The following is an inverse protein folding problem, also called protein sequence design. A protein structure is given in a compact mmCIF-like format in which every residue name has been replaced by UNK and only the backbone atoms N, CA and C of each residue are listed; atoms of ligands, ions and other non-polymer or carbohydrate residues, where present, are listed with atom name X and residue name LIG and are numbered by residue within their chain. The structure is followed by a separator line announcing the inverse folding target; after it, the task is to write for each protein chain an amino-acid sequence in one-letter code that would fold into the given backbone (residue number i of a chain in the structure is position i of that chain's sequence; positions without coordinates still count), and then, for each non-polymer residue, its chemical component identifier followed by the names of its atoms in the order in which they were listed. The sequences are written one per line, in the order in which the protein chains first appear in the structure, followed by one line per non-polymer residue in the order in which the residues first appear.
data_IF_981277856676
#
_entry.id   IF_981277856676
#
_cell.length_a   1.000
_cell.length_b   1.000
_cell.length_c   1.000
_cell.angle_alpha   90.00
_cell.angle_beta   90.00
_cell.angle_gamma   90.00
#
_symmetry.space_group_name_H-M   'P 1'
#
loop_
_entity.id
_entity.type
_entity.pdbx_description
1 polymer ?
#
# COMPACT_ATOMS: atom_id res chain seq x y z
N UNK A 1 17.01 -45.79 14.37
CA UNK A 1 16.30 -45.19 13.13
C UNK A 1 15.38 -43.88 13.40
N UNK A 2 15.51 -42.64 13.77
CA UNK A 2 15.63 -41.39 14.10
C UNK A 2 14.57 -40.95 12.91
N UNK A 3 13.12 -41.26 12.38
CA UNK A 3 12.44 -40.09 11.98
C UNK A 3 12.29 -38.75 12.86
N UNK A 4 12.82 -37.52 11.95
CA UNK A 4 13.33 -36.66 12.27
C UNK A 4 11.90 -35.83 11.37
N UNK A 5 10.80 -36.03 11.98
CA UNK A 5 9.45 -34.96 11.77
C UNK A 5 9.89 -33.58 11.87
N UNK A 6 9.97 -32.97 10.42
CA UNK A 6 10.45 -31.46 10.15
C UNK A 6 9.33 -31.14 10.40
N UNK A 7 9.10 -30.45 11.26
CA UNK A 7 7.47 -29.32 11.72
C UNK A 7 7.80 -28.06 11.15
N UNK A 8 7.53 -28.59 9.70
CA UNK A 8 7.11 -27.41 8.71
C UNK A 8 5.78 -26.99 8.83
N UNK A 9 5.38 -25.73 9.42
CA UNK A 9 3.83 -25.31 9.51
C UNK A 9 3.62 -25.25 7.63
N UNK A 10 1.96 -25.50 7.20
CA UNK A 10 1.62 -25.14 6.52
C UNK A 10 1.75 -23.90 5.71
N UNK A 11 2.32 -24.36 4.53
CA UNK A 11 2.51 -23.14 3.67
C UNK A 11 1.17 -22.47 2.99
N UNK A 12 1.22 -20.94 3.41
CA UNK A 12 0.30 -20.81 2.53
C UNK A 12 0.35 -19.63 1.33
N UNK A 13 -0.03 -19.96 0.06
CA UNK A 13 0.72 -19.31 -0.82
C UNK A 13 0.24 -17.86 -1.20
N UNK A 14 -1.00 -17.14 -0.93
CA UNK A 14 -1.44 -16.14 -0.63
C UNK A 14 -0.33 -15.36 0.11
N UNK A 15 0.23 -15.71 0.98
CA UNK A 15 0.94 -15.13 2.36
C UNK A 15 2.22 -14.92 1.39
N UNK A 16 3.15 -15.94 0.86
CA UNK A 16 4.03 -16.12 0.31
C UNK A 16 4.00 -15.03 -1.12
N UNK A 17 2.91 -14.99 -1.99
CA UNK A 17 2.83 -14.05 -2.95
C UNK A 17 2.96 -12.85 -2.55
N UNK A 18 2.08 -12.16 -1.33
CA UNK A 18 1.96 -11.32 -0.61
C UNK A 18 3.06 -10.79 -0.17
N UNK A 19 4.40 -11.64 0.48
CA UNK A 19 5.51 -10.81 0.60
C UNK A 19 6.22 -11.27 0.01
N UNK A 20 6.22 -11.37 -1.86
CA UNK A 20 7.13 -11.33 -2.59
C UNK A 20 6.60 -9.78 -3.30
N UNK A 21 5.38 -9.15 -2.90
CA UNK A 21 4.98 -8.14 -3.51
C UNK A 21 5.59 -6.82 -2.57
N UNK A 22 5.86 -7.49 -0.98
CA UNK A 22 6.61 -6.24 0.05
C UNK A 22 7.50 -6.39 -0.30
N UNK A 23 8.48 -7.44 -0.47
CA UNK A 23 9.70 -7.19 -1.00
C UNK A 23 9.96 -6.76 -2.25
N UNK A 24 9.05 -6.32 -3.34
CA UNK A 24 9.06 -5.54 -5.12
C UNK A 24 8.99 -4.31 -4.17
N UNK A 25 8.19 -3.89 -3.59
CA UNK A 25 7.86 -2.30 -3.39
C UNK A 25 8.93 -1.75 -2.19
N UNK A 26 9.50 -2.51 -1.72
CA UNK A 26 10.92 -2.15 -0.28
C UNK A 26 12.23 -2.77 -0.97
N UNK A 27 12.59 -3.23 -2.24
CA UNK A 27 13.71 -3.41 -2.48
C UNK A 27 14.95 -2.37 -2.51
N UNK A 28 16.67 -3.06 -2.59
CA UNK A 28 17.19 -2.37 -3.05
C UNK A 28 18.49 -2.98 -3.62
N UNK A 29 18.92 -2.08 -4.75
CA UNK A 29 18.31 -0.68 -5.26
C UNK A 29 16.60 -1.13 -6.04
N UNK A 30 16.18 0.15 -5.94
CA UNK A 30 14.21 -0.07 -6.56
C UNK A 30 14.83 -0.05 -7.73
N UNK A 31 13.90 -0.70 -8.43
CA UNK A 31 13.44 -1.16 -9.47
C UNK A 31 11.86 -0.63 -9.78
N UNK A 32 11.69 0.68 -10.93
CA UNK A 32 10.70 1.24 -10.86
C UNK A 32 9.45 0.57 -11.61
N UNK A 33 10.29 -0.66 -12.55
CA UNK A 33 8.85 -1.26 -12.96
C UNK A 33 7.90 -2.28 -12.06
N UNK A 34 9.08 -3.21 -11.17
CA UNK A 34 8.58 -3.98 -10.37
C UNK A 34 7.82 -3.49 -9.17
N UNK A 35 8.17 -2.23 -8.83
CA UNK A 35 7.47 -1.24 -7.64
C UNK A 35 6.44 -0.69 -8.65
N UNK A 36 6.24 -0.30 -9.56
CA UNK A 36 4.87 -0.17 -10.09
C UNK A 36 4.01 -1.34 -9.84
N UNK A 37 4.25 -2.71 -10.79
CA UNK A 37 3.55 -3.59 -10.73
C UNK A 37 2.61 -4.25 -9.36
N UNK A 38 4.16 -4.21 -8.31
CA UNK A 38 3.34 -4.75 -7.38
C UNK A 38 2.79 -4.09 -6.76
N UNK A 39 2.74 -2.57 -6.85
CA UNK A 39 1.55 -1.53 -6.64
C UNK A 39 0.30 -2.06 -7.32
N UNK A 40 -0.01 -2.36 -8.58
CA UNK A 40 -1.17 -2.57 -9.06
C UNK A 40 -1.87 -3.68 -8.43
N UNK A 41 -0.80 -4.56 -8.87
CA UNK A 41 -1.12 -5.89 -8.37
C UNK A 41 -2.18 -5.76 -6.91
N UNK A 42 -1.34 -5.36 -5.98
CA UNK A 42 -1.58 -4.31 -4.53
C UNK A 42 -3.09 -4.05 -4.41
N UNK A 43 -3.29 -2.82 -5.82
CA UNK A 43 -4.63 -2.37 -5.63
C UNK A 43 -5.87 -3.22 -5.93
N UNK A 44 -5.14 -4.09 -7.02
CA UNK A 44 -6.27 -5.12 -7.46
C UNK A 44 -6.76 -6.39 -6.65
N UNK A 45 -5.71 -6.25 -5.66
CA UNK A 45 -6.09 -7.22 -4.38
C UNK A 45 -7.40 -6.38 -3.63
N UNK A 46 -7.11 -5.12 -2.88
CA UNK A 46 -7.79 -4.32 -2.51
C UNK A 46 -9.52 -4.17 -2.64
N UNK A 47 -9.72 -4.26 -3.88
CA UNK A 47 -10.10 -4.51 -4.88
C UNK A 47 -11.46 -5.52 -5.07
N UNK A 48 -10.44 -6.59 -4.88
CA UNK A 48 -10.98 -7.85 -5.35
C UNK A 48 -12.03 -8.17 -4.07
N UNK A 49 -12.39 -8.00 -2.45
CA UNK A 49 -12.80 -8.43 -1.22
C UNK A 49 -12.43 -9.19 -0.52
N UNK A 50 -11.57 -10.00 -1.07
CA UNK A 50 -10.75 -11.44 -0.51
C UNK A 50 -10.64 -11.12 0.99
N UNK A 51 -11.30 -11.17 2.00
CA UNK A 51 -11.18 -11.35 3.23
C UNK A 51 -9.86 -11.58 3.72
N UNK A 52 -9.65 -12.66 3.51
CA UNK A 52 -7.76 -13.26 3.41
C UNK A 52 -7.12 -12.25 3.30
N UNK A 53 -6.91 -11.97 2.05
CA UNK A 53 -5.57 -10.98 1.51
C UNK A 53 -6.14 -9.37 2.37
N UNK A 54 -7.39 -9.47 2.53
CA UNK A 54 -7.25 -7.55 3.52
C UNK A 54 -6.67 -7.93 5.35
N UNK A 55 -7.04 -9.35 5.51
CA UNK A 55 -6.44 -9.91 7.04
C UNK A 55 -4.55 -9.74 6.73
N UNK A 56 -4.12 -10.39 5.73
CA UNK A 56 -2.49 -10.07 5.50
C UNK A 56 -1.97 -8.63 5.64
N UNK A 57 -3.19 -7.69 4.66
CA UNK A 57 -2.65 -6.64 4.09
C UNK A 57 -2.72 -5.91 5.75
N UNK A 58 -3.56 -6.05 6.43
CA UNK A 58 -3.89 -5.70 7.72
C UNK A 58 -2.66 -5.93 8.71
N UNK A 59 -2.06 -7.47 8.63
CA UNK A 59 -1.26 -7.38 9.52
C UNK A 59 0.22 -7.51 9.18
N UNK A 60 0.59 -7.34 8.68
CA UNK A 60 1.66 -7.52 7.75
C UNK A 60 2.60 -6.58 7.01
N UNK A 61 2.63 -4.85 7.07
CA UNK A 61 2.71 -3.47 7.24
C UNK A 61 2.93 -2.99 6.27
N UNK A 62 2.06 -4.07 4.99
CA UNK A 62 2.16 -3.16 3.44
C UNK A 62 1.45 -1.68 3.70
N UNK A 63 0.79 -1.65 4.03
CA UNK A 63 0.38 0.22 4.68
C UNK A 63 1.34 1.65 4.43
N UNK A 64 1.90 1.17 5.96
CA UNK A 64 3.31 1.69 5.81
C UNK A 64 4.31 1.91 5.10
N UNK A 65 4.66 0.70 4.69
CA UNK A 65 5.88 0.17 3.50
C UNK A 65 5.74 0.91 2.42
N UNK A 66 4.00 0.96 1.99
CA UNK A 66 3.17 1.84 1.08
C UNK A 66 3.56 3.53 0.71
N UNK A 67 3.34 3.92 1.80
CA UNK A 67 3.41 5.15 2.86
C UNK A 67 4.70 5.41 2.92
N UNK A 68 5.58 4.60 2.84
CA UNK A 68 7.62 5.07 3.28
C UNK A 68 7.81 5.13 1.48
N UNK A 69 7.29 3.97 0.72
CA UNK A 69 7.83 3.93 -0.53
C UNK A 69 7.41 5.83 -1.50
N UNK A 70 5.96 6.24 -1.29
CA UNK A 70 5.70 7.36 -1.66
C UNK A 70 5.98 8.73 -1.44
N UNK A 71 7.27 8.66 0.44
CA UNK A 71 7.43 9.71 0.88
C UNK A 71 9.02 9.54 0.34
N UNK A 72 9.24 8.17 -0.01
CA UNK A 72 10.99 8.46 -0.77
C UNK A 72 11.38 8.12 -1.75
N UNK A 73 10.40 7.65 -2.62
CA UNK A 73 10.89 7.30 -4.26
C UNK A 73 10.80 9.13 -5.07
N UNK A 74 11.63 8.93 -5.83
CA UNK A 74 11.34 10.03 -7.15
C UNK A 74 10.72 9.55 -8.16
N UNK A 75 10.21 8.69 -8.28
CA UNK A 75 9.74 8.25 -9.74
C UNK A 75 8.24 8.33 -9.34
N UNK A 76 7.49 9.41 -10.33
CA UNK A 76 6.29 10.09 -10.02
C UNK A 76 5.21 8.99 -10.69
N UNK A 77 5.60 8.22 -11.87
CA UNK A 77 4.94 6.48 -11.84
C UNK A 77 4.48 6.29 -10.43
N UNK A 78 5.80 5.50 -9.79
CA UNK A 78 5.36 4.74 -8.07
C UNK A 78 4.44 5.70 -7.55
N UNK A 79 5.03 7.11 -7.43
CA UNK A 79 4.10 7.98 -6.33
C UNK A 79 2.51 7.66 -7.17
N UNK A 80 2.52 7.82 -8.43
CA UNK A 80 1.12 7.87 -8.82
C UNK A 80 0.57 6.43 -8.41
N UNK A 81 1.12 5.25 -8.67
CA UNK A 81 0.82 4.00 -8.31
C UNK A 81 0.74 3.65 -6.76
N UNK A 82 1.19 4.20 -5.75
CA UNK A 82 0.93 4.43 -4.56
C UNK A 82 0.18 5.08 -4.00
N UNK A 83 -0.14 6.22 -4.60
CA UNK A 83 -1.53 6.83 -4.24
C UNK A 83 -2.60 6.26 -4.90
N UNK A 84 -2.81 5.07 -5.63
CA UNK A 84 -3.84 4.67 -6.40
C UNK A 84 -3.90 3.17 -5.30
N UNK A 85 -2.61 2.42 -4.77
CA UNK A 85 -3.12 1.68 -3.73
C UNK A 85 -3.70 2.19 -2.53
N UNK A 86 -3.11 3.27 -2.63
CA UNK A 86 -3.77 3.60 -0.83
C UNK A 86 -5.03 4.29 -0.99
N UNK A 87 -5.64 4.58 -2.24
CA UNK A 87 -6.85 5.29 -2.38
C UNK A 87 -7.31 3.64 -2.27
N UNK A 88 -7.33 2.59 -2.98
CA UNK A 88 -8.18 1.20 -2.79
C UNK A 88 -7.94 0.71 -1.62
N UNK A 89 -7.05 0.75 -0.94
CA UNK A 89 -6.75 0.21 0.44
C UNK A 89 -7.83 0.81 1.08
N UNK A 90 -7.75 2.13 0.88
CA UNK A 90 -8.94 3.34 1.93
C UNK A 90 -10.43 2.90 1.46
N UNK A 91 -10.94 2.55 0.05
CA UNK A 91 -12.31 2.41 -0.30
C UNK A 91 -13.01 2.01 0.31
N UNK A 92 -13.72 2.46 0.80
CA UNK A 92 -15.01 1.65 2.14
C UNK A 92 -14.57 0.81 3.17
N UNK A 93 -13.36 1.22 4.12
CA UNK A 93 -12.82 -0.04 4.18
C UNK A 93 -12.33 1.12 5.53
N UNK A 94 -13.00 1.30 7.01
CA UNK A 94 -12.77 1.93 8.18
C UNK A 94 -11.49 1.89 9.05
N UNK A 95 -11.12 0.36 8.97
CA UNK A 95 -9.78 0.71 9.45
C UNK A 95 -8.90 0.87 8.63
N UNK A 96 -9.04 0.52 7.57
CA UNK A 96 -7.43 1.19 7.14
C UNK A 96 -7.76 3.44 6.88
N UNK A 97 -8.75 3.83 6.73
CA UNK A 97 -8.99 5.27 6.94
C UNK A 97 -8.32 5.87 8.38
N UNK A 98 -8.85 4.88 9.41
CA UNK A 98 -8.32 5.44 10.37
C UNK A 98 -6.85 4.85 11.07
N UNK A 99 -6.40 4.25 9.98
CA UNK A 99 -4.71 3.95 10.55
C UNK A 99 -3.67 5.02 9.90
N UNK A 100 -4.56 5.44 8.45
CA UNK A 100 -3.92 6.05 8.05
C UNK A 100 -4.36 8.18 8.33
N UNK A 101 -5.66 8.03 8.99
CA UNK A 101 -5.68 9.64 10.07
C UNK A 101 -4.76 10.02 10.92
N UNK A 102 -3.43 10.31 10.03
CA UNK A 102 -2.38 10.88 11.43
C UNK A 102 -1.90 11.90 10.56
N UNK A 103 -1.06 12.95 11.38
CA UNK A 103 -0.63 14.34 11.10
C UNK A 103 0.61 14.35 10.35
N UNK A 104 1.06 12.96 9.97
CA UNK A 104 1.96 12.71 9.56
C UNK A 104 1.66 12.56 7.59
N UNK A 105 0.60 11.41 7.38
CA UNK A 105 0.29 11.41 6.02
C UNK A 105 -0.63 12.75 5.56
N UNK A 106 -1.46 13.11 6.73
CA UNK A 106 -1.38 14.97 6.16
C UNK A 106 -0.91 15.39 5.89
N UNK A 107 0.69 15.80 6.25
CA UNK A 107 1.49 16.43 5.93
C UNK A 107 2.23 16.32 4.12
N UNK A 108 2.20 14.67 4.10
CA UNK A 108 2.69 14.10 2.94
C UNK A 108 1.30 14.43 1.92
N UNK A 109 0.72 14.44 2.07
CA UNK A 109 -0.30 14.42 1.20
C UNK A 109 -0.76 16.36 0.89
N UNK A 110 -0.65 17.04 1.36
CA UNK A 110 0.10 18.27 1.53
C UNK A 110 1.20 19.01 0.65
N UNK A 111 2.21 18.29 0.97
CA UNK A 111 3.34 18.15 0.11
C UNK A 111 3.36 18.00 -1.12
N UNK A 112 2.55 16.82 -1.59
CA UNK A 112 2.39 16.61 -3.13
C UNK A 112 1.15 17.73 -3.62
N UNK A 113 0.19 17.69 -3.00
CA UNK A 113 -0.63 19.15 -3.45
C UNK A 113 0.18 20.21 -4.07
N UNK A 114 1.06 20.93 -3.07
CA UNK A 114 1.74 21.95 -3.32
C UNK A 114 3.30 21.42 -4.55
N UNK A 115 3.28 20.75 -4.73
CA UNK A 115 4.39 20.15 -5.25
C UNK A 115 4.22 20.98 -6.73
N UNK A 116 4.98 21.85 -7.62
CA UNK A 116 5.64 22.53 -8.55
C UNK A 116 5.69 21.38 -9.88
N UNK A 117 6.01 20.27 -9.55
CA UNK A 117 6.76 18.96 -10.37
C UNK A 117 5.52 18.16 -10.45
N UNK A 118 4.29 18.09 -9.50
CA UNK A 118 3.18 17.06 -9.57
C UNK A 118 1.97 17.43 -11.36
N UNK A 119 2.09 16.25 -11.74
CA UNK A 119 0.81 16.28 -12.53
C UNK A 119 -0.15 16.52 -11.77
N UNK A 120 -1.46 16.78 -12.80
CA UNK A 120 -2.48 16.47 -12.65
C UNK A 120 -2.70 15.38 -11.91
N UNK A 121 -2.80 14.14 -12.75
CA UNK A 121 -2.94 13.07 -12.37
C UNK A 121 -2.56 12.27 -10.74
N UNK A 122 -1.29 13.35 -10.37
CA UNK A 122 -1.18 13.25 -8.77
C UNK A 122 -2.16 13.84 -8.11
N UNK A 123 -2.11 14.80 -8.73
CA UNK A 123 -2.97 16.13 -7.94
C UNK A 123 -4.38 15.09 -7.58
N UNK A 124 -4.65 15.16 -8.45
CA UNK A 124 -5.99 13.79 -7.89
C UNK A 124 -6.34 12.88 -7.60
N UNK A 125 -5.01 11.85 -7.26
CA UNK A 125 -4.82 10.94 -6.59
C UNK A 125 -4.36 11.08 -5.44
N UNK A 126 -4.02 12.44 -4.82
CA UNK A 126 -3.80 12.69 -4.07
C UNK A 126 -5.19 13.28 -2.88
N UNK A 127 -6.24 13.50 -3.55
CA UNK A 127 -7.51 14.59 -3.16
C UNK A 127 -8.64 13.46 -2.95
N UNK A 128 -8.57 12.48 -3.74
CA UNK A 128 -9.05 11.12 -3.99
C UNK A 128 -8.69 10.54 -2.30
N UNK A 129 -7.22 10.13 -2.32
CA UNK A 129 -6.85 9.41 -0.61
C UNK A 129 -7.32 10.50 0.30
N UNK A 130 -6.99 11.58 0.46
CA UNK A 130 -7.27 12.49 1.23
C UNK A 130 -8.98 12.41 1.76
N UNK A 131 -9.60 12.34 0.37
CA UNK A 131 -11.06 12.29 0.87
C UNK A 131 -12.09 11.15 1.37
N UNK A 132 -11.15 9.99 0.85
CA UNK A 132 -11.09 8.38 1.33
C UNK A 132 -10.98 8.32 2.95
N UNK A 133 -9.53 9.12 3.03
CA UNK A 133 -9.01 9.03 4.73
C UNK A 133 -10.10 9.47 5.14
N UNK A 134 -10.71 11.03 5.08
CA UNK A 134 -11.77 11.59 6.04
C UNK A 134 -13.72 11.38 5.69
N UNK A 135 -13.85 9.77 4.60
CA UNK A 135 -14.85 9.63 4.63
C UNK A 135 -16.12 9.42 5.72
N UNK A 136 -14.94 8.84 6.85
CA UNK A 136 -15.74 7.78 7.91
C UNK A 136 -14.91 8.26 9.41
N UNK A 137 -14.69 9.38 8.87
CA UNK A 137 -13.62 9.93 10.74
C UNK A 137 -14.95 10.97 10.87
N UNK A 138 -15.73 10.79 12.12
CA UNK A 138 -16.40 11.22 12.94
C UNK A 138 -16.03 11.86 14.14
N UNK A 139 -15.08 11.63 14.55
CA UNK A 139 -14.44 11.59 15.74
C UNK A 139 -13.90 12.85 16.07
#
# INVERSE_FOLDING_TARGET
MADSACSGAPRDPLKEDMHLLLECITCKPPCTSSQKQALTLMADMYLMEDDNAREIFRTEGFLEAVIDLLKNTASLEVKQACLCTLACATDNNVNTQIRLCKSDVFTLLYSLLRSSEGTLRLRSGTVVLLANIMNNNSN
#
